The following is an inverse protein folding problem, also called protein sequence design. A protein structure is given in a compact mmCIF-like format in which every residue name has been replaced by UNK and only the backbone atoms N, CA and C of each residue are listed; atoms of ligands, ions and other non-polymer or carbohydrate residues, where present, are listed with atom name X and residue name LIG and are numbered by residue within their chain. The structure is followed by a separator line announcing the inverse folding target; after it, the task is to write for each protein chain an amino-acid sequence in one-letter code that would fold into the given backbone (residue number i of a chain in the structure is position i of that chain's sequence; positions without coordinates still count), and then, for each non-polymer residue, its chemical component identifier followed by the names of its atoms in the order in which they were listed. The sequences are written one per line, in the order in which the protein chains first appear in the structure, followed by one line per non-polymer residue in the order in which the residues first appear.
data_IF_842992568135
#
_entry.id   IF_842992568135
#
_cell.length_a   1.000
_cell.length_b   1.000
_cell.length_c   1.000
_cell.angle_alpha   90.00
_cell.angle_beta   90.00
_cell.angle_gamma   90.00
#
_symmetry.space_group_name_H-M   'P 1'
#
loop_
_entity.id
_entity.type
_entity.pdbx_description
1 polymer ?
#
# COMPACT_ATOMS: atom_id res chain seq x y z
N UNK A 1 31.05 -0.26 33.61
CA UNK A 1 29.88 -1.11 34.46
C UNK A 1 28.61 -0.84 34.05
N UNK A 2 28.40 -0.99 32.69
CA UNK A 2 26.85 -0.85 32.41
C UNK A 2 26.96 -2.44 31.37
N UNK A 3 26.49 -3.43 32.00
CA UNK A 3 26.07 -4.32 31.13
C UNK A 3 25.04 -4.33 30.53
N UNK A 4 25.33 -3.40 28.64
CA UNK A 4 24.72 -3.75 27.58
C UNK A 4 24.12 -4.86 27.08
N UNK A 5 22.73 -5.56 28.63
CA UNK A 5 21.63 -6.73 27.63
C UNK A 5 21.08 -6.86 26.40
N UNK A 6 22.29 -7.12 25.02
CA UNK A 6 22.30 -7.23 23.75
C UNK A 6 21.41 -8.52 23.42
N UNK A 7 20.26 -8.44 24.16
CA UNK A 7 18.96 -9.58 23.94
C UNK A 7 18.38 -9.43 22.38
N UNK A 8 19.38 -8.68 21.14
CA UNK A 8 18.76 -8.56 20.20
C UNK A 8 18.82 -9.66 18.75
N UNK A 9 17.61 -9.83 18.51
CA UNK A 9 17.29 -11.19 17.85
C UNK A 9 17.10 -12.75 18.06
N UNK A 10 15.33 -12.88 18.52
CA UNK A 10 15.38 -14.02 18.05
C UNK A 10 13.97 -13.96 16.96
N UNK A 11 13.73 -13.57 16.43
CA UNK A 11 13.27 -12.98 14.99
C UNK A 11 13.05 -13.76 14.35
N UNK A 12 14.05 -14.78 14.15
CA UNK A 12 14.34 -15.22 12.72
C UNK A 12 14.03 -16.78 13.44
N UNK A 13 13.98 -17.41 14.76
CA UNK A 13 13.91 -19.01 15.00
C UNK A 13 11.98 -18.85 15.54
N UNK A 14 11.33 -18.04 15.04
CA UNK A 14 10.12 -18.44 15.30
C UNK A 14 9.23 -19.10 14.30
N UNK A 15 8.87 -20.28 14.95
CA UNK A 15 7.41 -21.26 14.13
C UNK A 15 6.75 -20.87 12.79
N UNK A 16 6.00 -19.51 13.19
CA UNK A 16 5.58 -18.98 12.19
C UNK A 16 5.89 -18.31 10.56
N UNK A 17 7.38 -18.25 10.94
CA UNK A 17 8.27 -17.23 9.62
C UNK A 17 8.66 -18.69 8.89
N UNK A 18 8.82 -19.91 9.29
CA UNK A 18 8.81 -21.45 8.77
C UNK A 18 7.93 -21.95 7.99
N UNK A 19 6.55 -21.30 8.01
CA UNK A 19 5.40 -22.03 7.18
C UNK A 19 5.19 -21.30 5.84
N UNK A 20 5.16 -22.27 4.80
CA UNK A 20 5.40 -22.17 3.56
C UNK A 20 3.53 -21.44 3.21
N UNK A 21 3.51 -21.47 2.25
CA UNK A 21 1.89 -21.11 1.44
C UNK A 21 1.33 -22.71 0.82
N UNK A 22 2.38 -23.65 1.15
CA UNK A 22 1.57 -25.10 0.81
C UNK A 22 1.41 -25.60 2.65
N UNK A 23 2.19 -25.16 3.16
CA UNK A 23 1.97 -25.84 4.82
C UNK A 23 0.71 -25.20 5.12
N UNK A 24 0.53 -23.68 4.86
CA UNK A 24 -0.86 -23.26 5.22
C UNK A 24 -2.34 -23.89 4.48
N UNK A 25 -2.18 -24.43 3.27
CA UNK A 25 -3.06 -24.88 2.51
C UNK A 25 -3.34 -26.82 3.05
N UNK A 26 -2.00 -26.89 3.54
CA UNK A 26 -2.22 -28.83 3.96
C UNK A 26 -3.40 -28.35 5.02
N UNK A 27 -2.62 -27.74 6.01
CA UNK A 27 -3.51 -27.44 7.70
C UNK A 27 -5.64 -26.80 7.01
N UNK A 28 -5.28 -25.56 6.09
CA UNK A 28 -6.76 -25.50 5.91
C UNK A 28 -7.95 -26.84 5.31
N UNK A 29 -6.42 -27.45 4.36
CA UNK A 29 -7.55 -29.14 3.95
C UNK A 29 -7.78 -29.61 4.79
N UNK A 30 -7.01 -29.80 6.05
CA UNK A 30 -7.52 -30.79 7.01
C UNK A 30 -8.59 -30.12 7.99
N UNK A 31 -8.55 -29.10 8.18
CA UNK A 31 -10.01 -28.12 8.67
C UNK A 31 -11.18 -27.87 8.05
N UNK A 32 -11.21 -27.94 7.21
CA UNK A 32 -12.19 -28.81 5.57
C UNK A 32 -12.78 -29.60 5.47
N UNK A 33 -11.56 -30.55 5.94
CA UNK A 33 -11.93 -32.58 5.18
C UNK A 33 -12.74 -33.08 6.71
N UNK A 34 -12.55 -32.35 7.76
CA UNK A 34 -13.21 -32.68 9.00
C UNK A 34 -14.31 -31.95 9.41
N UNK A 35 -14.84 -30.90 8.69
CA UNK A 35 -15.87 -30.08 8.72
C UNK A 35 -16.98 -30.35 8.19
N UNK A 36 -17.14 -31.46 7.49
CA UNK A 36 -18.39 -31.52 6.38
C UNK A 36 -18.87 -32.24 6.81
N UNK A 37 -19.99 -32.18 7.64
CA UNK A 37 -21.24 -33.23 8.05
C UNK A 37 -22.33 -32.00 8.97
N UNK A 38 -21.57 -30.67 9.84
CA UNK A 38 -22.25 -29.69 10.81
C UNK A 38 -22.01 -28.56 10.23
N UNK A 39 -23.42 -27.73 10.94
CA UNK A 39 -22.71 -25.96 10.48
C UNK A 39 -22.06 -25.37 11.40
N UNK A 40 -21.52 -26.19 11.83
CA UNK A 40 -19.93 -26.06 13.42
C UNK A 40 -18.47 -25.82 12.57
N UNK A 41 -18.03 -24.61 12.90
CA UNK A 41 -16.91 -24.68 12.81
C UNK A 41 -15.69 -25.87 13.15
N UNK A 42 -15.47 -27.07 12.55
CA UNK A 42 -14.48 -27.60 12.93
C UNK A 42 -13.33 -27.08 13.91
N UNK A 43 -12.83 -27.31 15.16
CA UNK A 43 -12.26 -26.64 16.13
C UNK A 43 -11.13 -27.65 16.74
N UNK A 44 -10.56 -27.41 16.78
CA UNK A 44 -9.06 -28.50 17.44
C UNK A 44 -8.60 -28.28 18.84
N UNK A 45 -9.04 -29.06 19.72
CA UNK A 45 -7.90 -28.48 20.89
C UNK A 45 -6.49 -28.74 20.65
N UNK A 46 -6.17 -28.23 22.06
CA UNK A 46 -4.46 -28.09 21.85
C UNK A 46 -3.28 -29.37 21.12
N UNK A 47 -4.13 -30.51 21.93
CA UNK A 47 -3.60 -31.78 21.69
C UNK A 47 -3.13 -32.44 20.52
N UNK A 48 -4.93 -32.10 19.72
CA UNK A 48 -5.36 -32.24 18.06
C UNK A 48 -4.30 -31.72 17.37
N UNK A 49 -4.33 -30.29 17.63
CA UNK A 49 -3.50 -29.14 17.10
C UNK A 49 -2.03 -29.65 17.09
N UNK A 50 -1.63 -29.56 18.20
CA UNK A 50 -0.11 -30.07 17.33
C UNK A 50 0.43 -31.65 17.19
N UNK A 51 -0.75 -32.65 17.25
CA UNK A 51 -0.40 -33.78 16.54
C UNK A 51 -0.68 -33.42 15.12
N UNK A 52 -1.70 -32.75 14.40
CA UNK A 52 -1.60 -32.14 13.04
C UNK A 52 -0.79 -31.60 12.44
N UNK A 53 -0.29 -30.63 12.98
CA UNK A 53 0.92 -29.73 12.79
C UNK A 53 2.17 -30.83 12.80
N UNK A 54 2.42 -31.49 14.10
CA UNK A 54 3.51 -32.28 13.79
C UNK A 54 3.58 -33.47 13.05
N UNK A 55 2.39 -34.39 12.85
CA UNK A 55 2.33 -35.09 11.61
C UNK A 55 2.20 -34.50 10.01
N UNK A 56 1.77 -33.35 9.75
CA UNK A 56 1.84 -32.87 8.32
C UNK A 56 2.73 -31.86 8.32
N UNK A 57 3.15 -31.28 9.09
CA UNK A 57 4.11 -30.20 9.57
C UNK A 57 5.39 -30.61 9.51
N UNK A 58 6.25 -30.84 8.80
CA UNK A 58 8.07 -30.86 9.62
C UNK A 58 8.66 -29.74 10.12
N UNK A 59 7.92 -28.53 10.67
CA UNK A 59 8.38 -27.45 10.69
C UNK A 59 8.69 -26.30 11.80
N UNK A 60 8.62 -27.58 13.11
CA UNK A 60 8.97 -27.38 14.44
C UNK A 60 8.95 -28.11 15.72
N UNK A 61 9.07 -28.01 16.58
CA UNK A 61 8.67 -28.89 17.50
C UNK A 61 7.49 -29.26 18.41
N UNK A 62 6.67 -29.94 19.07
CA UNK A 62 6.17 -30.06 19.97
C UNK A 62 5.91 -29.02 20.85
N UNK A 63 6.53 -28.29 20.88
CA UNK A 63 6.79 -27.50 22.09
C UNK A 63 6.49 -25.94 21.22
N UNK A 64 7.07 -25.71 20.30
CA UNK A 64 6.73 -24.45 19.36
C UNK A 64 5.00 -24.91 19.04
N UNK A 65 4.62 -25.95 18.65
CA UNK A 65 3.20 -25.83 18.38
C UNK A 65 2.58 -25.95 19.37
N UNK A 66 2.78 -25.88 20.87
CA UNK A 66 2.18 -26.06 21.82
C UNK A 66 2.07 -24.79 22.38
N UNK A 67 3.33 -23.95 22.54
CA UNK A 67 2.92 -22.48 22.29
C UNK A 67 2.23 -21.53 21.16
N UNK A 68 2.55 -22.14 19.99
CA UNK A 68 1.77 -21.27 19.37
C UNK A 68 -0.16 -21.57 19.04
N UNK A 69 -0.12 -22.67 19.56
CA UNK A 69 -1.71 -22.82 20.26
C UNK A 69 -2.12 -21.70 21.37
N UNK A 70 -1.15 -21.74 22.36
CA UNK A 70 -1.31 -20.72 23.42
C UNK A 70 -1.63 -19.34 23.24
N UNK A 71 -0.80 -18.81 21.80
CA UNK A 71 -0.72 -18.06 21.10
C UNK A 71 -2.26 -17.59 20.60
N UNK A 72 -3.18 -18.67 20.08
CA UNK A 72 -4.14 -18.25 19.32
C UNK A 72 -5.21 -17.97 20.23
N UNK A 73 -5.11 -19.36 21.43
CA UNK A 73 -6.27 -19.61 22.12
C UNK A 73 -6.35 -18.02 23.45
N UNK A 74 -5.94 -17.09 23.00
CA UNK A 74 -6.30 -16.17 24.21
C UNK A 74 -6.80 -16.27 24.64
N UNK A 75 -8.20 -16.71 24.59
CA UNK A 75 -9.18 -16.33 25.37
C UNK A 75 -9.39 -17.80 26.21
N UNK A 76 -8.53 -18.46 26.28
CA UNK A 76 -8.33 -19.80 26.70
C UNK A 76 -9.85 -21.00 26.78
N UNK A 77 -10.28 -20.74 25.28
CA UNK A 77 -11.69 -21.53 25.31
C UNK A 77 -11.54 -23.06 24.61
N UNK A 78 -9.75 -23.33 24.88
CA UNK A 78 -9.63 -24.70 24.64
C UNK A 78 -9.43 -24.92 23.43
N UNK A 79 -10.23 -24.44 22.06
CA UNK A 79 -10.43 -25.30 21.06
C UNK A 79 -9.85 -23.73 20.11
N UNK A 80 -9.33 -24.04 18.81
CA UNK A 80 -8.80 -23.42 18.08
C UNK A 80 -9.78 -23.62 16.32
N UNK A 81 -10.57 -23.10 15.84
CA UNK A 81 -10.82 -23.14 14.07
C UNK A 81 -9.81 -22.47 13.16
N UNK A 82 -10.27 -22.67 11.84
CA UNK A 82 -9.14 -21.88 11.15
C UNK A 82 -9.15 -20.66 11.16
N UNK A 83 -10.20 -20.15 11.01
CA UNK A 83 -10.33 -18.72 11.22
C UNK A 83 -9.38 -18.13 12.10
N UNK A 84 -9.77 -18.42 13.38
CA UNK A 84 -8.32 -18.01 14.31
C UNK A 84 -7.23 -18.16 13.97
N UNK A 85 -6.81 -19.77 13.85
CA UNK A 85 -5.52 -19.81 13.09
C UNK A 85 -5.19 -18.85 11.91
N UNK A 86 -5.34 -18.68 10.58
CA UNK A 86 -5.76 -17.10 10.05
C UNK A 86 -5.05 -16.43 10.39
N UNK A 87 -6.34 -15.72 11.05
CA UNK A 87 -6.37 -14.32 11.66
C UNK A 87 -5.07 -14.20 12.47
N UNK A 88 -4.74 -15.14 13.04
CA UNK A 88 -3.40 -14.66 13.82
C UNK A 88 -2.10 -15.03 13.19
N UNK A 89 -2.15 -16.02 11.94
CA UNK A 89 -0.96 -16.22 11.28
C UNK A 89 -0.91 -14.19 10.25
N UNK A 90 -1.65 -14.10 9.56
CA UNK A 90 -2.38 -12.47 9.15
C UNK A 90 -2.00 -11.64 10.00
N UNK A 91 -2.21 -11.27 11.20
CA UNK A 91 -1.49 -10.54 11.71
C UNK A 91 -0.09 -10.54 11.92
N UNK A 92 0.49 -11.68 12.42
CA UNK A 92 2.06 -11.59 12.65
C UNK A 92 2.81 -11.17 11.45
N UNK A 93 1.82 -11.56 10.45
CA UNK A 93 2.46 -11.13 8.93
C UNK A 93 2.54 -9.53 8.75
N UNK A 94 1.51 -9.02 8.99
CA UNK A 94 1.20 -7.70 9.10
C UNK A 94 1.96 -7.26 9.73
N UNK A 95 2.02 -7.20 11.13
CA UNK A 95 3.20 -6.64 12.07
C UNK A 95 4.61 -7.05 11.38
N UNK A 96 4.88 -8.00 11.73
CA UNK A 96 6.23 -8.08 10.67
C UNK A 96 6.59 -7.08 9.35
N UNK A 97 5.71 -7.15 8.47
CA UNK A 97 5.58 -6.29 7.02
C UNK A 97 5.95 -4.67 7.79
N UNK A 98 5.24 -4.17 8.80
CA UNK A 98 4.76 -3.01 9.33
C UNK A 98 6.43 -2.31 9.62
N UNK A 99 6.95 -3.59 10.57
CA UNK A 99 8.28 -3.46 11.66
C UNK A 99 9.21 -3.21 10.08
N UNK A 100 9.06 -3.82 9.40
CA UNK A 100 10.34 -4.08 8.22
C UNK A 100 9.92 -2.61 6.85
N UNK A 101 8.52 -2.08 6.94
CA UNK A 101 8.80 -0.70 6.72
C UNK A 101 8.65 0.13 7.36
N UNK A 102 8.81 0.47 9.02
CA UNK A 102 9.18 1.11 9.71
C UNK A 102 10.68 1.00 10.32
N UNK A 103 11.31 0.18 9.69
CA UNK A 103 12.84 0.46 10.08
C UNK A 103 13.59 0.06 8.64
N UNK A 104 13.14 0.29 7.94
CA UNK A 104 14.10 0.41 6.26
C UNK A 104 14.22 1.78 5.95
N UNK A 105 14.97 2.49 6.58
CA UNK A 105 15.54 3.57 5.48
C UNK A 105 15.53 3.24 3.95
N UNK A 106 14.34 3.89 3.55
CA UNK A 106 14.11 4.28 2.15
C UNK A 106 15.49 4.40 1.00
N UNK A 107 15.85 3.04 0.53
CA UNK A 107 16.84 2.69 -0.82
C UNK A 107 16.82 4.21 -1.90
N UNK A 108 16.99 5.17 -1.53
CA UNK A 108 17.23 6.11 -2.65
C UNK A 108 17.58 5.93 -3.76
N UNK A 109 17.40 5.76 -4.85
CA UNK A 109 18.16 5.91 -5.92
C UNK A 109 19.02 6.68 -6.36
N UNK A 110 20.16 6.87 -7.30
CA UNK A 110 20.55 7.86 -7.83
C UNK A 110 19.92 9.21 -8.31
N UNK A 111 20.78 10.27 -7.64
CA UNK A 111 20.20 11.68 -8.33
C UNK A 111 19.87 11.90 -9.95
N UNK A 112 19.30 11.60 -10.35
CA UNK A 112 18.68 11.64 -12.18
C UNK A 112 18.27 13.54 -12.29
N UNK A 113 19.14 14.05 -13.23
CA UNK A 113 18.76 14.90 -13.64
C UNK A 113 17.69 15.01 -15.35
N UNK A 114 16.10 15.48 -14.92
CA UNK A 114 15.69 14.96 -15.88
C UNK A 114 15.34 16.32 -16.87
N UNK A 115 15.22 16.15 -18.17
CA UNK A 115 14.93 17.47 -18.44
C UNK A 115 12.98 17.65 -18.96
N UNK A 116 13.63 18.85 -18.76
CA UNK A 116 12.14 19.83 -18.10
C UNK A 116 11.49 19.73 -19.61
N UNK A 117 10.32 19.34 -19.82
CA UNK A 117 9.58 19.96 -21.09
C UNK A 117 8.82 21.31 -20.82
N UNK A 118 8.70 22.16 -19.78
CA UNK A 118 8.28 22.98 -19.60
C UNK A 118 9.32 24.36 -19.80
N UNK A 119 8.77 25.32 -20.55
CA UNK A 119 9.51 26.84 -20.79
C UNK A 119 9.41 27.52 -19.34
N UNK A 120 8.81 27.61 -18.63
CA UNK A 120 8.93 28.43 -17.27
C UNK A 120 8.78 27.50 -16.16
N UNK A 121 9.06 27.95 -14.87
CA UNK A 121 8.88 27.85 -13.34
C UNK A 121 7.53 26.57 -13.40
N UNK A 122 8.24 25.44 -12.89
CA UNK A 122 7.23 23.94 -12.18
C UNK A 122 6.59 24.98 -11.09
N UNK A 123 5.19 25.10 -10.91
CA UNK A 123 4.70 25.60 -9.79
C UNK A 123 4.65 24.57 -8.62
N UNK A 124 4.18 23.45 -9.17
CA UNK A 124 4.32 22.19 -8.28
C UNK A 124 4.22 20.53 -8.84
N UNK A 125 4.25 19.59 -8.47
CA UNK A 125 4.82 18.42 -8.59
C UNK A 125 3.89 17.54 -7.55
N UNK A 126 2.90 17.08 -8.42
CA UNK A 126 1.93 16.11 -7.30
C UNK A 126 2.18 14.17 -7.97
N UNK A 127 2.00 13.65 -7.28
CA UNK A 127 1.98 12.02 -7.37
C UNK A 127 0.49 11.72 -7.25
N UNK A 128 0.11 10.79 -8.07
CA UNK A 128 -1.12 10.22 -8.49
C UNK A 128 -1.28 9.06 -8.50
N UNK A 129 -1.88 8.62 -6.87
CA UNK A 129 -1.98 6.88 -6.29
C UNK A 129 -2.97 6.15 -7.25
N UNK A 130 -3.90 6.33 -7.35
CA UNK A 130 -4.42 5.78 -8.46
C UNK A 130 -4.14 5.48 -9.35
N UNK A 131 -3.01 6.22 -10.31
CA UNK A 131 -2.78 6.00 -11.37
C UNK A 131 -1.12 5.65 -11.56
N UNK A 132 -0.93 5.86 -10.36
CA UNK A 132 1.11 5.72 -10.36
C UNK A 132 1.78 6.48 -11.49
N UNK A 133 1.19 7.93 -11.20
CA UNK A 133 1.71 8.85 -12.51
C UNK A 133 2.20 10.17 -11.91
N UNK A 134 2.93 10.92 -12.14
CA UNK A 134 3.25 12.42 -11.44
C UNK A 134 2.68 13.12 -12.34
N UNK A 135 2.34 14.41 -11.69
CA UNK A 135 1.90 15.37 -12.97
C UNK A 135 2.74 16.95 -11.70
N UNK A 136 3.17 17.87 -12.90
CA UNK A 136 3.82 18.66 -13.03
C UNK A 136 3.24 20.11 -13.97
N UNK A 137 3.01 20.76 -12.74
CA UNK A 137 2.11 21.98 -13.43
C UNK A 137 3.11 23.30 -13.87
N UNK A 138 3.42 24.27 -14.63
CA UNK A 138 4.06 24.91 -14.81
C UNK A 138 3.03 26.42 -14.69
N UNK A 139 4.13 27.79 -14.65
CA UNK A 139 3.54 28.54 -14.58
C UNK A 139 3.11 29.05 -15.86
N UNK A 140 3.34 29.00 -16.78
CA UNK A 140 2.97 29.28 -18.24
C UNK A 140 1.88 28.35 -18.55
N UNK A 141 0.84 27.58 -17.88
CA UNK A 141 0.20 26.56 -17.93
C UNK A 141 -0.07 25.55 -18.61
N UNK A 142 1.78 24.48 -18.84
CA UNK A 142 1.65 23.41 -19.61
C UNK A 142 1.97 22.40 -17.97
N UNK A 143 0.71 21.09 -18.39
CA UNK A 143 0.49 20.44 -17.51
C UNK A 143 1.64 19.26 -18.06
N UNK A 144 2.58 18.62 -17.30
CA UNK A 144 2.82 17.62 -17.87
C UNK A 144 2.74 16.13 -16.64
N UNK A 145 2.54 14.77 -17.54
CA UNK A 145 2.51 13.77 -17.25
C UNK A 145 3.00 12.86 -16.95
N UNK A 146 3.94 12.02 -16.14
CA UNK A 146 5.35 11.39 -15.69
C UNK A 146 5.02 10.03 -15.66
N UNK A 147 5.39 8.70 -15.90
CA UNK A 147 5.11 7.77 -15.79
C UNK A 147 5.75 7.44 -14.02
N UNK A 148 5.52 6.30 -13.35
CA UNK A 148 6.36 5.87 -12.36
C UNK A 148 7.63 5.83 -12.35
N UNK A 149 8.46 5.67 -13.59
CA UNK A 149 9.58 5.87 -13.56
C UNK A 149 10.03 7.06 -14.07
N UNK A 150 9.52 8.28 -13.77
CA UNK A 150 9.67 9.25 -14.56
C UNK A 150 10.00 9.67 -15.88
N UNK A 151 9.66 8.65 -16.67
CA UNK A 151 9.49 8.69 -18.13
C UNK A 151 8.37 9.89 -18.52
N UNK A 152 8.59 10.70 -19.41
CA UNK A 152 7.86 11.92 -19.94
C UNK A 152 6.71 11.11 -21.09
N UNK A 153 5.25 11.29 -20.58
CA UNK A 153 4.54 10.71 -21.53
C UNK A 153 3.80 11.73 -22.29
N UNK A 154 3.15 12.63 -21.41
CA UNK A 154 2.16 13.39 -22.77
C UNK A 154 2.58 14.96 -22.08
N UNK A 155 3.03 16.29 -22.50
CA UNK A 155 2.24 17.44 -22.04
C UNK A 155 1.52 18.01 -22.50
N UNK A 156 0.74 18.71 -22.02
CA UNK A 156 -0.70 19.51 -22.71
C UNK A 156 -0.65 20.97 -22.28
N UNK A 157 -0.84 21.62 -22.95
CA UNK A 157 -1.47 23.27 -22.60
C UNK A 157 -2.42 23.48 -22.42
N UNK A 158 -2.87 24.10 -21.39
CA UNK A 158 -4.05 25.01 -20.88
C UNK A 158 -4.49 26.09 -22.10
N UNK A 159 -5.66 25.83 -22.29
CA UNK A 159 -6.39 27.58 -22.55
C UNK A 159 -7.21 27.71 -21.44
N UNK A 160 -7.12 28.81 -21.55
CA UNK A 160 -8.43 29.86 -20.74
C UNK A 160 -8.98 30.88 -21.72
N UNK A 161 -9.89 30.67 -22.04
CA UNK A 161 -10.64 31.77 -22.88
C UNK A 161 -11.07 32.93 -22.28
N UNK A 162 -10.85 33.38 -21.13
CA UNK A 162 -11.48 34.96 -20.87
C UNK A 162 -9.76 35.89 -20.77
N UNK A 163 -8.67 34.70 -20.80
CA UNK A 163 -7.38 35.80 -21.04
C UNK A 163 -6.24 35.21 -21.91
N UNK A 164 -5.81 36.37 -22.78
CA UNK A 164 -5.12 35.34 -23.47
C UNK A 164 -3.81 34.98 -22.81
N UNK A 165 -3.24 33.76 -23.29
CA UNK A 165 -2.34 32.86 -22.22
C UNK A 165 -1.29 33.20 -21.93
N UNK A 166 -0.93 34.43 -22.33
CA UNK A 166 0.35 35.15 -22.23
C UNK A 166 0.00 36.13 -21.26
N UNK A 167 -1.21 36.55 -21.00
CA UNK A 167 -1.08 37.59 -19.70
C UNK A 167 -1.54 36.96 -18.63
N UNK A 168 -1.97 35.64 -18.38
CA UNK A 168 -2.12 35.21 -17.41
C UNK A 168 -0.86 33.94 -16.71
N UNK A 169 -1.42 33.46 -15.48
CA UNK A 169 -0.25 32.51 -15.18
C UNK A 169 -0.99 31.83 -14.15
N UNK A 170 -0.28 30.34 -13.65
CA UNK A 170 -0.72 29.41 -13.01
C UNK A 170 0.06 29.79 -11.65
N UNK A 171 -0.75 29.97 -10.89
CA UNK A 171 -0.21 30.47 -9.48
C UNK A 171 -0.19 28.95 -8.98
N UNK A 172 -0.69 28.27 -9.06
CA UNK A 172 -0.98 26.59 -8.07
C UNK A 172 -1.85 25.70 -8.60
N UNK A 173 -1.85 24.73 -8.21
CA UNK A 173 -2.96 23.49 -8.37
C UNK A 173 -3.44 22.45 -7.25
N UNK A 174 -4.20 22.17 -7.22
CA UNK A 174 -5.00 21.19 -6.38
C UNK A 174 -5.28 19.89 -6.91
N UNK A 175 -4.71 18.84 -6.62
CA UNK A 175 -5.65 17.54 -7.63
C UNK A 175 -6.78 16.86 -6.85
N UNK A 176 -7.63 16.54 -6.97
CA UNK A 176 -8.93 16.21 -6.74
C UNK A 176 -8.95 14.23 -6.69
N UNK A 177 -8.22 13.66 -6.41
CA UNK A 177 -8.16 12.26 -6.74
C UNK A 177 -9.30 11.32 -6.85
N UNK A 178 -10.26 11.51 -5.73
CA UNK A 178 -11.15 11.08 -5.59
C UNK A 178 -12.29 10.91 -6.82
N UNK A 179 -12.51 12.16 -7.03
CA UNK A 179 -13.54 12.78 -8.46
C UNK A 179 -12.11 13.01 -9.71
N UNK A 180 -11.18 12.36 -9.66
CA UNK A 180 -10.40 12.82 -10.86
C UNK A 180 -10.14 14.04 -11.64
N UNK A 181 -10.27 14.83 -11.09
CA UNK A 181 -10.13 16.60 -11.44
C UNK A 181 -8.70 16.87 -11.08
N UNK A 182 -8.33 18.05 -11.58
CA UNK A 182 -7.11 19.25 -11.15
C UNK A 182 -8.24 20.54 -11.20
N UNK A 183 -7.88 21.15 -10.57
CA UNK A 183 -8.30 22.47 -9.64
C UNK A 183 -7.26 23.31 -10.07
N UNK A 184 -7.15 24.31 -11.16
CA UNK A 184 -5.45 24.99 -11.04
C UNK A 184 -6.37 26.65 -11.01
N UNK A 185 -5.59 27.46 -10.20
CA UNK A 185 -5.61 29.01 -9.85
C UNK A 185 -5.16 29.69 -10.92
N UNK A 186 -5.35 31.17 -11.38
CA UNK A 186 -4.53 32.28 -12.16
C UNK A 186 -4.81 33.36 -11.32
N UNK A 187 -3.43 33.87 -11.92
CA UNK A 187 -3.48 35.33 -11.59
C UNK A 187 -4.71 36.04 -12.04
N UNK A 188 -5.49 35.73 -12.70
CA UNK A 188 -6.86 36.51 -13.11
C UNK A 188 -7.54 36.15 -11.71
N UNK A 189 -7.40 35.73 -10.70
CA UNK A 189 -8.34 35.27 -10.01
C UNK A 189 -9.57 33.94 -10.38
N UNK A 190 -9.35 33.73 -11.50
CA UNK A 190 -10.44 32.40 -11.77
C UNK A 190 -9.73 31.22 -11.06
N UNK A 191 -10.62 29.97 -11.13
CA UNK A 191 -10.01 28.57 -10.72
C UNK A 191 -10.61 28.06 -11.94
N UNK A 192 -10.13 27.48 -12.66
CA UNK A 192 -10.17 26.18 -13.44
C UNK A 192 -10.22 25.25 -13.32
N UNK A 193 -11.45 23.72 -13.50
CA UNK A 193 -11.20 22.38 -12.99
C UNK A 193 -11.17 21.33 -14.35
N UNK A 194 -10.22 20.79 -14.81
CA UNK A 194 -10.28 20.18 -15.41
C UNK A 194 -10.18 18.90 -15.01
N UNK A 195 -10.51 18.08 -16.10
CA UNK A 195 -10.93 16.28 -15.48
C UNK A 195 -9.32 15.64 -16.37
N UNK A 196 -9.14 15.13 -15.19
CA UNK A 196 -7.83 13.89 -15.09
C UNK A 196 -8.19 12.69 -15.56
N UNK A 197 -9.07 12.16 -16.64
CA UNK A 197 -9.70 11.27 -16.87
C UNK A 197 -8.57 10.33 -18.05
N UNK A 198 -8.41 8.93 -18.44
CA UNK A 198 -7.40 8.53 -18.91
C UNK A 198 -6.84 8.85 -20.15
N UNK A 199 -7.45 9.56 -20.68
CA UNK A 199 -7.49 9.93 -22.27
C UNK A 199 -6.48 11.49 -21.97
N UNK A 200 -6.48 12.13 -20.90
CA UNK A 200 -5.78 13.50 -20.06
C UNK A 200 -6.34 14.88 -21.68
N UNK A 201 -7.27 14.50 -22.70
CA UNK A 201 -7.95 15.47 -23.00
C UNK A 201 -8.59 16.13 -22.04
N UNK A 202 -7.67 17.26 -21.85
CA UNK A 202 -7.73 18.38 -20.63
C UNK A 202 -8.93 19.75 -20.61
N UNK A 203 -10.13 18.78 -20.48
CA UNK A 203 -11.28 19.58 -20.52
C UNK A 203 -11.82 20.59 -19.29
N UNK A 204 -11.74 21.80 -19.91
CA UNK A 204 -11.98 22.30 -18.82
C UNK A 204 -13.67 22.45 -18.93
N UNK A 205 -14.15 21.79 -17.15
CA UNK A 205 -15.17 21.71 -16.61
C UNK A 205 -16.33 22.54 -16.18
N UNK A 206 -14.95 23.22 -15.42
CA UNK A 206 -16.01 24.17 -14.55
C UNK A 206 -14.83 25.36 -14.07
N UNK A 207 -15.65 26.72 -14.46
CA UNK A 207 -14.85 28.02 -14.13
C UNK A 207 -15.56 28.36 -12.90
N UNK A 208 -14.93 29.34 -12.13
CA UNK A 208 -14.91 29.68 -11.06
C UNK A 208 -14.55 30.91 -11.05
N UNK A 209 -15.66 32.13 -10.83
CA UNK A 209 -14.70 33.03 -11.00
C UNK A 209 -15.31 34.13 -9.64
N UNK A 210 -15.01 35.04 -9.35
CA UNK A 210 -15.43 36.18 -7.79
C UNK A 210 -16.41 36.89 -8.58
#
# INVERSE_FOLDING_TARGET
MAEDDDSLFDGNNKLESRLTLKDLETVKSFFLTHGEGSDDNFSLTKEEFCNLLGKELNRGSPEEYSDLFDKIDVGKEGTIDWDKFASHLLLEYVEKDDRVKSMQVPQWNEIRLLPSPHKDIIQKIAYLANTNRYIMVSKEGSISNWGAHLDMQKITKISNDSVKPRDVWVTTFCILQNVNKIALSFTSKEILIYDLSTKMELNCQYKVFD
#
